data_IF_517376834071
#
_entry.id   IF_517376834071
#
_cell.length_a   1.000
_cell.length_b   1.000
_cell.length_c   1.000
_cell.angle_alpha   90.00
_cell.angle_beta   90.00
_cell.angle_gamma   90.00
#
_symmetry.space_group_name_H-M   'P 1'
#
loop_
_entity.id
_entity.type
_entity.pdbx_description
1 polymer ?
#
# COMPACT_ATOMS: atom_id res chain seq x y z
N UNK A 1 -24.04 8.22 2.28
CA UNK A 1 -23.54 7.76 3.42
C UNK A 1 -24.57 6.58 4.12
N UNK A 2 -23.72 5.20 3.93
CA UNK A 2 -23.81 3.88 4.51
C UNK A 2 -22.76 3.34 3.55
N UNK A 3 -21.60 3.18 4.70
CA UNK A 3 -20.56 2.39 4.41
C UNK A 3 -20.16 1.42 5.09
N UNK A 4 -21.03 0.97 6.10
CA UNK A 4 -21.09 0.14 7.34
C UNK A 4 -21.92 -1.33 6.94
N UNK A 5 -22.72 -1.06 5.65
CA UNK A 5 -24.10 -2.15 5.30
C UNK A 5 -23.33 -3.02 4.73
N UNK A 6 -23.30 -4.74 4.58
CA UNK A 6 -22.68 -5.33 3.85
C UNK A 6 -24.31 -5.59 2.66
N UNK A 7 -23.85 -5.77 1.19
CA UNK A 7 -24.57 -5.48 0.42
C UNK A 7 -24.17 -6.49 -0.71
N UNK A 8 -23.25 -7.03 -0.47
CA UNK A 8 -22.54 -8.44 -0.73
C UNK A 8 -21.57 -8.12 -2.43
N UNK A 9 -21.28 -6.66 -2.01
CA UNK A 9 -20.08 -5.87 -2.93
C UNK A 9 -18.59 -6.00 -2.94
N UNK A 10 -18.31 -6.23 -1.75
CA UNK A 10 -17.29 -5.73 -1.02
C UNK A 10 -17.44 -4.98 0.58
N UNK A 11 -16.70 -4.87 1.49
CA UNK A 11 -16.94 -3.93 2.62
C UNK A 11 -15.80 -3.44 3.13
N UNK A 12 -15.60 -1.90 2.48
CA UNK A 12 -14.34 -1.37 2.70
C UNK A 12 -14.92 -0.33 4.32
N UNK A 13 -13.74 -0.92 5.18
CA UNK A 13 -13.72 -0.71 6.45
C UNK A 13 -12.67 0.25 6.95
N UNK A 14 -11.99 0.16 5.81
CA UNK A 14 -10.53 1.64 5.88
C UNK A 14 -10.26 2.71 6.62
N UNK A 15 -10.48 2.90 8.14
CA UNK A 15 -10.12 4.09 8.48
C UNK A 15 -9.13 5.00 8.19
N UNK A 16 -9.36 6.56 7.68
CA UNK A 16 -8.91 7.36 7.17
C UNK A 16 -7.71 8.24 8.36
N UNK A 17 -6.80 7.45 8.95
CA UNK A 17 -6.03 8.03 9.39
C UNK A 17 -4.71 8.22 9.21
N UNK A 18 -3.52 8.66 10.63
CA UNK A 18 -2.18 9.44 9.94
C UNK A 18 -1.60 7.70 9.69
N UNK A 19 -1.70 6.51 9.51
CA UNK A 19 -1.29 5.44 9.31
C UNK A 19 -1.69 5.38 7.41
N UNK A 20 -0.40 4.17 7.17
CA UNK A 20 -0.15 4.65 5.59
C UNK A 20 -1.10 3.66 4.86
N UNK A 21 -2.33 3.33 5.54
CA UNK A 21 -3.42 2.80 4.85
C UNK A 21 -2.84 1.39 4.32
N UNK A 22 -3.67 0.59 3.44
CA UNK A 22 -3.52 -0.88 2.52
C UNK A 22 -2.71 0.24 1.17
N UNK A 23 -0.90 0.24 1.57
CA UNK A 23 0.13 0.56 0.61
C UNK A 23 0.22 1.84 0.38
N UNK A 24 0.05 2.61 1.33
CA UNK A 24 0.67 4.08 1.35
C UNK A 24 2.28 3.80 1.45
N UNK A 25 2.84 4.71 0.97
CA UNK A 25 4.18 5.11 0.96
C UNK A 25 4.77 6.13 1.58
N UNK A 26 6.48 6.41 2.76
CA UNK A 26 7.18 7.20 2.93
C UNK A 26 8.16 7.05 3.04
N UNK A 27 9.47 8.22 2.95
CA UNK A 27 10.86 7.80 2.52
C UNK A 27 11.30 7.43 4.39
N UNK A 28 11.96 6.24 4.16
CA UNK A 28 12.14 5.49 5.68
C UNK A 28 13.69 6.04 5.85
N UNK A 29 13.81 6.91 6.62
CA UNK A 29 15.00 7.54 6.74
C UNK A 29 15.05 7.32 8.50
N UNK A 30 16.73 7.16 8.96
CA UNK A 30 16.47 7.43 10.72
C UNK A 30 15.33 6.64 11.21
N UNK A 31 15.24 5.04 10.97
CA UNK A 31 14.30 4.51 11.52
C UNK A 31 12.77 5.16 11.56
N UNK A 32 12.87 5.95 11.26
CA UNK A 32 11.38 6.98 11.14
C UNK A 32 10.68 7.19 9.33
N UNK A 33 9.58 6.68 9.14
CA UNK A 33 8.42 7.05 7.97
C UNK A 33 8.25 8.25 7.98
N UNK A 34 9.02 8.78 6.84
CA UNK A 34 8.68 10.51 6.53
C UNK A 34 7.58 10.41 5.73
N UNK A 35 6.68 10.79 5.65
CA UNK A 35 5.33 10.98 4.96
C UNK A 35 4.87 12.32 4.00
N UNK A 36 4.33 12.56 3.36
CA UNK A 36 4.14 13.03 2.74
C UNK A 36 2.64 13.71 3.36
N UNK A 37 1.63 15.19 3.74
CA UNK A 37 0.64 15.00 4.56
C UNK A 37 -0.52 15.08 3.81
N UNK A 38 -0.60 15.67 2.49
CA UNK A 38 -2.00 15.97 1.61
C UNK A 38 -1.28 15.67 0.45
N UNK A 39 -2.22 15.12 -0.26
CA UNK A 39 -2.23 15.02 -1.74
C UNK A 39 -3.40 16.35 -2.11
N UNK A 40 -2.28 16.82 -3.83
CA UNK A 40 -3.09 17.89 -4.26
C UNK A 40 -2.98 17.31 -5.75
N UNK A 41 -4.32 18.15 -6.30
CA UNK A 41 -4.29 18.15 -7.51
C UNK A 41 -4.52 16.59 -8.70
N UNK A 42 -5.66 16.44 -7.92
CA UNK A 42 -6.24 15.07 -8.59
C UNK A 42 -6.43 14.81 -10.11
N UNK A 43 -6.23 14.14 -10.83
CA UNK A 43 -6.22 13.99 -12.34
C UNK A 43 -6.92 12.93 -12.43
N UNK A 44 -8.12 12.29 -13.37
CA UNK A 44 -8.37 11.72 -13.93
C UNK A 44 -7.68 11.08 -15.29
N UNK A 45 -6.77 10.29 -15.84
CA UNK A 45 -6.41 10.41 -16.80
C UNK A 45 -7.23 9.36 -17.94
N UNK A 46 -7.52 8.30 -17.10
CA UNK A 46 -9.11 7.36 -17.94
C UNK A 46 -10.05 6.81 -16.55
N UNK A 47 -11.85 7.08 -17.43
CA UNK A 47 -12.31 6.62 -16.81
C UNK A 47 -13.09 6.10 -17.94
N UNK A 48 -13.54 3.91 -17.93
CA UNK A 48 -13.89 3.49 -18.34
C UNK A 48 -13.05 2.41 -19.20
N UNK A 49 -14.41 1.11 -19.37
CA UNK A 49 -13.58 -0.22 -19.71
C UNK A 49 -13.37 -0.98 -18.81
N UNK A 50 -12.69 -1.81 -18.68
CA UNK A 50 -11.52 -2.61 -18.29
C UNK A 50 -10.93 -1.89 -17.30
N UNK A 51 -10.65 -0.37 -17.22
CA UNK A 51 -9.42 0.01 -16.49
C UNK A 51 -9.79 1.58 -16.38
N UNK A 52 -9.40 1.99 -14.76
CA UNK A 52 -9.18 3.11 -14.32
C UNK A 52 -8.12 3.26 -14.19
N UNK A 53 -7.57 5.05 -14.25
CA UNK A 53 -6.46 5.40 -14.32
C UNK A 53 -6.53 6.63 -13.96
N UNK A 54 -5.60 7.07 -12.43
CA UNK A 54 -5.98 8.32 -12.30
C UNK A 54 -3.96 8.97 -11.65
N UNK A 55 -4.39 9.95 -11.64
CA UNK A 55 -3.02 10.45 -10.70
C UNK A 55 -3.27 11.49 -9.92
N UNK A 56 -2.29 11.93 -8.93
CA UNK A 56 -2.32 12.66 -7.96
C UNK A 56 -0.64 13.14 -7.39
N UNK A 57 -0.13 14.50 -7.39
CA UNK A 57 0.45 14.95 -6.94
C UNK A 57 0.39 15.45 -5.38
N UNK A 58 1.74 15.07 -4.65
CA UNK A 58 1.75 15.07 -3.27
C UNK A 58 3.02 16.23 -3.47
N UNK A 59 2.44 17.46 -2.49
CA UNK A 59 3.15 18.78 -2.00
C UNK A 59 4.41 18.15 -1.90
N UNK A 60 5.68 19.03 -1.61
CA UNK A 60 6.45 18.98 -0.93
C UNK A 60 6.59 18.86 0.34
N UNK A 61 8.14 17.37 0.78
CA UNK A 61 7.80 17.23 2.66
C UNK A 61 9.16 17.19 2.82
N UNK A 62 9.93 17.45 3.56
CA UNK A 62 11.28 16.96 4.25
C UNK A 62 11.67 16.03 4.73
N UNK A 63 12.37 15.89 4.50
CA UNK A 63 13.25 14.53 5.00
C UNK A 63 14.25 14.66 5.61
N UNK A 64 14.29 14.53 7.00
CA UNK A 64 15.67 14.98 7.78
C UNK A 64 15.63 17.06 7.66
N UNK A 65 16.86 17.38 7.83
CA UNK A 65 17.04 18.91 8.11
C UNK A 65 17.49 19.45 6.26
N UNK A 66 17.95 18.48 5.71
CA UNK A 66 18.33 19.76 4.30
C UNK A 66 17.40 19.00 3.54
N UNK A 67 16.92 17.46 3.41
CA UNK A 67 16.80 16.77 2.44
C UNK A 67 15.22 17.01 1.96
N UNK A 68 14.55 17.23 1.03
CA UNK A 68 13.51 17.83 1.03
C UNK A 68 12.33 17.08 -0.40
N UNK A 69 11.48 16.26 -0.79
CA UNK A 69 11.30 15.36 -1.23
C UNK A 69 9.95 15.67 -2.72
N UNK A 70 9.50 15.32 -2.89
CA UNK A 70 7.94 15.36 -3.98
C UNK A 70 7.64 14.43 -4.85
N UNK A 71 6.45 14.06 -4.74
CA UNK A 71 6.08 12.80 -5.40
C UNK A 71 5.17 13.37 -6.36
N UNK A 72 4.65 12.45 -7.71
CA UNK A 72 3.69 12.18 -8.45
C UNK A 72 3.49 10.90 -8.73
N UNK A 73 2.19 10.45 -8.29
CA UNK A 73 1.82 9.26 -8.31
C UNK A 73 1.04 8.91 -8.91
N UNK A 74 0.66 7.70 -9.76
CA UNK A 74 -0.35 7.26 -10.80
C UNK A 74 -0.46 5.87 -10.35
N UNK A 75 -2.28 5.82 -10.21
CA UNK A 75 -3.04 4.69 -9.40
C UNK A 75 -3.95 4.05 -10.68
N UNK A 76 -3.43 2.53 -11.27
CA UNK A 76 -4.27 1.88 -12.20
C UNK A 76 -4.88 0.78 -11.50
N UNK A 77 -6.17 0.96 -11.74
CA UNK A 77 -7.61 -0.31 -11.18
C UNK A 77 -7.96 -1.14 -12.63
N UNK A 78 -7.63 -2.34 -12.39
CA UNK A 78 -8.22 -3.27 -13.74
C UNK A 78 -9.72 -3.88 -13.45
N UNK A 79 -10.37 -3.98 -13.65
CA UNK A 79 -11.65 -4.84 -13.62
C UNK A 79 -11.53 -6.36 -13.52
N UNK A 80 -12.22 -7.16 -12.13
CA UNK A 80 -11.52 -8.40 -12.02
C UNK A 80 -10.53 -8.79 -11.48
N UNK A 81 -9.81 -7.44 -11.18
CA UNK A 81 -8.51 -7.59 -10.10
C UNK A 81 -8.65 -7.08 -9.02
N UNK A 82 -8.28 -8.24 -7.96
CA UNK A 82 -7.91 -8.35 -6.66
C UNK A 82 -6.90 -7.20 -6.26
N UNK A 83 -6.06 -6.51 -7.12
CA UNK A 83 -4.55 -5.86 -7.29
C UNK A 83 -5.13 -4.44 -8.23
N UNK A 84 -4.50 -3.66 -7.57
CA UNK A 84 -4.66 -2.12 -8.44
C UNK A 84 -2.63 -2.22 -8.04
N UNK A 85 -1.99 -1.16 -9.41
CA UNK A 85 -0.69 -1.21 -9.57
C UNK A 85 -0.80 0.63 -9.11
N UNK A 86 0.29 0.73 -8.67
CA UNK A 86 0.94 2.14 -8.03
C UNK A 86 2.52 2.64 -8.65
N UNK A 87 2.10 3.40 -9.83
CA UNK A 87 3.61 4.00 -10.36
C UNK A 87 4.00 5.11 -9.56
N UNK A 88 4.79 5.40 -8.68
CA UNK A 88 5.34 6.81 -7.98
C UNK A 88 6.61 7.33 -8.78
N UNK A 89 6.88 8.22 -8.83
CA UNK A 89 7.98 9.41 -9.02
C UNK A 89 8.24 9.97 -8.36
N UNK A 90 9.32 10.39 -6.92
CA UNK A 90 10.00 10.46 -5.70
C UNK A 90 10.63 11.99 -6.58
N UNK A 91 10.54 12.56 -6.18
CA UNK A 91 11.60 14.28 -6.92
C UNK A 91 12.14 14.12 -5.68
N UNK A 92 14.21 14.71 -5.31
CA UNK A 92 14.62 15.31 -4.55
C UNK A 92 15.38 16.21 -4.46
N UNK A 93 15.40 17.18 -3.77
CA UNK A 93 16.60 18.13 -3.95
C UNK A 93 18.39 17.64 -4.04
N UNK A 94 18.03 15.94 -3.79
CA UNK A 94 19.47 15.77 -3.57
C UNK A 94 19.39 14.41 -4.36
N UNK A 95 20.59 14.32 -5.29
CA UNK A 95 20.71 13.03 -5.95
C UNK A 95 20.87 11.51 -5.57
N UNK A 96 20.78 11.47 -4.17
CA UNK A 96 21.72 10.23 -3.32
C UNK A 96 20.22 9.24 -3.35
N UNK A 97 20.47 7.44 -3.22
CA UNK A 97 19.22 7.09 -2.92
C UNK A 97 18.45 7.10 -2.00
N UNK A 98 17.12 6.89 -2.42
CA UNK A 98 16.29 6.74 -1.30
C UNK A 98 15.78 5.42 -0.51
N UNK A 99 15.46 5.50 0.60
CA UNK A 99 14.78 4.08 1.06
C UNK A 99 13.32 4.61 0.94
N UNK A 100 12.55 3.60 0.14
CA UNK A 100 10.93 3.99 0.17
C UNK A 100 10.35 2.99 1.24
N UNK A 101 9.82 3.14 2.42
CA UNK A 101 8.92 2.52 3.20
C UNK A 101 7.64 1.98 2.71
N UNK A 102 6.94 1.19 1.81
CA UNK A 102 5.72 0.57 1.79
C UNK A 102 4.76 0.06 2.74
N UNK A 103 3.82 0.50 3.29
CA UNK A 103 3.40 0.38 4.48
C UNK A 103 2.30 -0.05 4.06
N UNK A 104 1.73 -1.08 5.55
CA UNK A 104 0.36 -1.64 5.94
C UNK A 104 0.30 -1.35 7.16
N UNK A 105 -1.00 -0.13 7.42
CA UNK A 105 -1.04 -0.58 8.87
C UNK A 105 -1.52 -1.69 9.88
N UNK A 106 -0.86 -1.52 11.20
CA UNK A 106 -1.25 -2.66 11.76
C UNK A 106 -2.38 -2.32 12.49
N UNK A 107 -2.81 -3.59 12.42
CA UNK A 107 -4.31 -3.92 13.36
C UNK A 107 -4.47 -4.71 14.15
N UNK A 108 -5.59 -4.46 15.44
CA UNK A 108 -5.67 -5.20 16.43
C UNK A 108 -7.19 -5.47 16.76
N UNK A 109 -7.43 -6.57 16.79
CA UNK A 109 -9.17 -6.94 17.45
C UNK A 109 -8.65 -7.52 18.92
N UNK A 110 -10.34 -7.68 19.31
CA UNK A 110 -10.09 -8.94 20.49
C UNK A 110 -9.59 -10.48 20.02
N UNK A 111 -9.87 -10.78 18.88
CA UNK A 111 -9.01 -11.62 18.20
C UNK A 111 -7.19 -11.48 18.28
N UNK A 112 -6.85 -10.53 18.66
CA UNK A 112 -5.07 -10.18 18.10
C UNK A 112 -4.48 -9.87 17.77
N UNK A 113 -3.81 -9.26 16.87
CA UNK A 113 -2.62 -8.36 16.16
C UNK A 113 -2.88 -9.09 14.48
N UNK A 114 -3.03 -10.12 14.48
CA UNK A 114 -3.22 -10.85 12.84
C UNK A 114 -1.85 -11.21 12.51
N UNK A 115 -1.85 -11.60 11.30
CA UNK A 115 -0.46 -12.79 11.00
C UNK A 115 0.21 -11.50 9.86
N UNK A 116 2.00 -11.71 9.64
CA UNK A 116 2.10 -11.10 8.94
C UNK A 116 3.42 -11.97 7.71
N UNK A 117 3.32 -11.56 6.39
CA UNK A 117 4.21 -12.79 5.40
C UNK A 117 4.67 -12.09 4.91
N UNK A 118 6.55 -12.28 4.82
CA UNK A 118 7.09 -11.32 4.34
C UNK A 118 8.18 -12.60 3.71
N UNK A 119 8.57 -11.81 2.31
CA UNK A 119 9.85 -12.37 1.49
C UNK A 119 9.92 -11.49 0.57
N UNK A 120 11.01 -11.69 -0.60
CA UNK A 120 11.87 -10.22 -1.35
C UNK A 120 10.21 -10.15 -2.23
N UNK A 121 10.67 -8.61 -2.12
CA UNK A 121 9.42 -7.87 -2.47
C UNK A 121 7.95 -8.14 -2.25
N UNK A 122 7.90 -8.40 -1.17
CA UNK A 122 6.27 -8.95 -0.79
C UNK A 122 6.46 -8.42 0.96
N UNK A 123 5.08 -8.03 1.40
CA UNK A 123 4.80 -7.78 2.37
C UNK A 123 3.05 -7.88 2.44
N UNK A 124 2.83 -9.10 3.39
CA UNK A 124 1.07 -9.54 3.21
C UNK A 124 0.74 -9.01 4.82
N UNK A 125 -0.12 -8.74 4.80
CA UNK A 125 -0.67 -8.44 6.69
C UNK A 125 -2.05 -9.14 6.74
N UNK A 126 -2.40 -9.99 7.38
CA UNK A 126 -4.04 -10.90 7.49
C UNK A 126 -4.28 -10.23 8.97
N UNK A 127 -5.29 -8.90 8.65
CA UNK A 127 -5.90 -8.71 9.77
C UNK A 127 -6.51 -10.00 10.84
N UNK A 128 -6.86 -9.70 12.09
CA UNK A 128 -7.08 -10.99 12.97
C UNK A 128 -8.53 -10.76 12.75
N UNK A 129 -9.31 -12.22 12.92
CA UNK A 129 -10.58 -12.12 12.43
C UNK A 129 -11.51 -11.65 12.98
N UNK A 130 -13.10 -10.93 12.38
CA UNK A 130 -13.72 -10.41 13.10
C UNK A 130 -14.78 -11.17 12.64
N UNK A 131 -15.90 -11.97 14.17
CA UNK A 131 -16.75 -12.41 13.88
C UNK A 131 -17.90 -11.72 13.47
N UNK A 132 -18.32 -10.82 13.08
CA UNK A 132 -19.28 -9.87 12.79
C UNK A 132 -18.83 -9.93 11.38
N UNK A 133 -17.70 -9.00 11.33
CA UNK A 133 -17.21 -8.99 9.86
C UNK A 133 -16.40 -9.54 8.91
N UNK A 134 -15.97 -11.18 9.59
CA UNK A 134 -14.78 -11.69 9.09
C UNK A 134 -13.30 -11.30 9.18
N UNK A 135 -12.22 -11.35 7.94
CA UNK A 135 -11.04 -10.89 8.08
C UNK A 135 -10.30 -10.55 6.18
N UNK A 136 -9.34 -9.18 6.59
CA UNK A 136 -8.86 -8.57 5.70
C UNK A 136 -7.76 -9.10 5.40
N UNK A 137 -7.25 -9.26 3.83
CA UNK A 137 -5.34 -9.55 3.54
C UNK A 137 -5.29 -8.13 2.99
N UNK A 138 -4.38 -7.66 3.22
CA UNK A 138 -3.59 -6.74 2.53
C UNK A 138 -2.30 -6.84 2.15
N UNK A 139 -1.82 -7.02 0.56
CA UNK A 139 -0.69 -7.83 0.15
C UNK A 139 0.08 -6.56 -0.84
N UNK A 140 1.32 -6.12 -0.51
CA UNK A 140 2.10 -4.97 -0.68
C UNK A 140 3.17 -6.11 -1.80
N UNK A 141 3.14 -5.59 -3.36
CA UNK A 141 4.20 -6.31 -4.05
C UNK A 141 5.17 -5.30 -4.85
N UNK A 142 6.32 -5.75 -4.78
CA UNK A 142 7.67 -4.56 -5.46
C UNK A 142 8.58 -5.44 -6.22
N UNK A 143 8.97 -5.25 -7.18
CA UNK A 143 10.01 -5.58 -7.90
C UNK A 143 11.22 -5.93 -7.08
N UNK A 144 11.54 -6.85 -6.73
CA UNK A 144 12.30 -8.03 -6.20
C UNK A 144 13.78 -7.20 -6.19
N UNK A 145 14.26 -6.90 -7.54
CA UNK A 145 15.28 -6.07 -7.66
C UNK A 145 15.50 -4.24 -6.47
N UNK A 146 14.50 -4.19 -6.54
CA UNK A 146 14.57 -2.64 -5.53
C UNK A 146 14.12 -3.05 -4.04
N UNK A 147 13.79 -4.27 -3.92
CA UNK A 147 13.62 -4.86 -2.65
C UNK A 147 14.73 -4.82 -1.52
N UNK A 148 15.07 -3.99 -0.50
CA UNK A 148 15.90 -4.04 0.29
C UNK A 148 15.85 -4.86 1.58
N UNK A 149 14.67 -5.31 1.95
CA UNK A 149 14.40 -5.37 3.23
C UNK A 149 13.00 -5.40 3.93
N UNK A 150 12.53 -5.47 5.16
CA UNK A 150 11.43 -5.01 6.13
C UNK A 150 11.95 -4.26 7.55
N UNK A 151 10.70 -3.10 7.44
CA UNK A 151 10.85 -2.59 8.86
C UNK A 151 9.69 -2.55 9.26
N UNK A 152 9.37 -1.69 10.77
CA UNK A 152 8.08 -1.62 11.38
C UNK A 152 8.24 -0.02 11.52
N UNK A 153 7.18 1.02 12.28
CA UNK A 153 7.08 1.69 13.06
C UNK A 153 5.85 1.52 14.55
N UNK A 154 5.68 2.16 15.22
CA UNK A 154 4.83 2.05 16.06
C UNK A 154 2.76 1.49 15.56
N UNK A 155 2.92 2.12 13.88
CA UNK A 155 2.28 2.06 13.28
C UNK A 155 2.10 1.22 12.10
N UNK A 156 2.78 0.98 11.78
CA UNK A 156 2.75 -0.03 10.14
C UNK A 156 3.91 -0.85 9.99
N UNK A 157 3.38 -2.06 9.13
CA UNK A 157 4.44 -3.08 8.43
C UNK A 157 5.00 -2.54 7.40
N UNK A 158 6.44 -2.74 7.13
CA UNK A 158 6.60 -2.02 5.91
C UNK A 158 7.87 -2.80 5.25
N UNK A 159 7.50 -2.64 3.82
CA UNK A 159 8.88 -3.66 2.60
C UNK A 159 9.25 -1.99 2.57
N UNK A 160 10.51 -2.37 2.55
CA UNK A 160 11.46 -1.58 2.17
C UNK A 160 12.11 -1.57 0.78
N UNK A 161 12.32 -0.98 0.00
CA UNK A 161 12.72 -0.63 -1.24
C UNK A 161 13.81 0.76 -1.38
N UNK A 162 14.54 0.28 -2.42
CA UNK A 162 15.61 1.20 -2.68
C UNK A 162 15.68 1.97 -3.71
N UNK A 163 15.56 3.67 -4.09
CA UNK A 163 15.11 3.94 -5.16
C UNK A 163 16.23 5.09 -5.68
N UNK A 164 16.31 5.46 -6.82
CA UNK A 164 16.81 6.56 -7.23
C UNK A 164 16.04 7.43 -7.66
N UNK A 165 16.56 8.53 -7.05
CA UNK A 165 15.71 9.87 -7.36
C UNK A 165 15.29 10.01 -8.69
N UNK A 166 14.10 10.48 -8.76
CA UNK A 166 13.26 11.17 -10.48
C UNK A 166 13.01 9.80 -10.69
N UNK A 167 13.42 8.75 -11.15
CA UNK A 167 13.21 7.39 -11.61
C UNK A 167 11.90 6.82 -11.32
N UNK A 168 11.21 6.71 -12.11
CA UNK A 168 9.50 6.09 -11.80
C UNK A 168 9.58 4.83 -11.10
N UNK A 169 8.94 4.26 -10.37
CA UNK A 169 9.19 2.49 -9.54
C UNK A 169 7.72 2.47 -9.73
N UNK A 170 7.42 0.68 -9.57
CA UNK A 170 5.86 0.51 -9.75
C UNK A 170 5.77 -0.54 -8.25
N UNK A 171 4.79 -0.20 -7.90
CA UNK A 171 4.59 -1.48 -6.49
C UNK A 171 3.26 -1.96 -7.54
N UNK A 172 2.49 -3.08 -6.59
CA UNK A 172 0.85 -3.70 -7.18
C UNK A 172 0.58 -3.63 -5.30
N UNK A 173 -0.55 -3.17 -5.10
CA UNK A 173 -1.06 -3.30 -3.60
C UNK A 173 -2.38 -4.16 -4.02
N UNK A 174 -2.95 -5.21 -3.35
CA UNK A 174 -4.32 -6.02 -3.35
C UNK A 174 -4.30 -6.30 -2.02
N UNK A 175 -6.01 -6.39 -1.94
CA UNK A 175 -6.58 -7.16 -0.87
C UNK A 175 -7.38 -8.07 -1.19
N UNK A 176 -8.19 -8.57 -0.10
CA UNK A 176 -9.01 -10.13 -0.20
C UNK A 176 -9.82 -9.96 1.62
N UNK A 177 -11.32 -10.20 1.10
CA UNK A 177 -12.09 -10.67 2.65
C UNK A 177 -12.55 -12.04 2.48
N UNK A 178 -12.35 -12.29 3.59
CA UNK A 178 -12.42 -14.17 3.80
C UNK A 178 -14.19 -14.26 3.41
N UNK A 179 -15.27 -13.39 3.50
CA UNK A 179 -16.62 -13.86 3.20
C UNK A 179 -16.87 -13.09 1.69
N UNK A 180 -15.84 -12.35 0.87
CA UNK A 180 -16.08 -11.91 -0.43
C UNK A 180 -15.93 -13.23 -1.07
N UNK A 181 -16.35 -13.25 -2.71
CA UNK A 181 -16.58 -14.42 -3.64
C UNK A 181 -14.85 -14.65 -3.51
N UNK A 182 -14.49 -14.11 -4.00
CA UNK A 182 -12.82 -14.48 -4.81
C UNK A 182 -11.80 -15.19 -3.97
N UNK A 183 -11.86 -14.96 -2.60
CA UNK A 183 -10.91 -16.02 -1.65
C UNK A 183 -11.34 -15.88 -0.18
N UNK A 184 -11.95 -17.37 -0.02
CA UNK A 184 -12.19 -17.47 1.41
C UNK A 184 -11.24 -17.78 2.48
N UNK A 185 -10.41 -18.18 2.19
CA UNK A 185 -9.21 -17.96 2.94
C UNK A 185 -7.81 -17.29 2.94
N UNK A 186 -7.41 -16.84 3.85
CA UNK A 186 -5.75 -16.27 3.83
C UNK A 186 -5.12 -16.86 2.90
N UNK A 187 -4.98 -17.80 2.85
CA UNK A 187 -3.88 -19.46 2.48
C UNK A 187 -3.87 -19.29 0.43
N UNK A 188 -5.15 -19.27 0.45
CA UNK A 188 -5.50 -19.00 -0.87
C UNK A 188 -5.20 -17.78 -1.62
N UNK A 189 -5.34 -16.70 -1.08
CA UNK A 189 -4.74 -15.03 -0.81
C UNK A 189 -3.62 -15.06 -1.64
N UNK A 190 -2.55 -15.88 -0.31
CA UNK A 190 -1.50 -15.85 -0.07
C UNK A 190 -0.58 -16.81 -1.75
N UNK A 191 -1.03 -17.70 -2.28
CA UNK A 191 -0.82 -18.37 -3.42
C UNK A 191 -1.12 -17.62 -4.20
N UNK A 192 -2.10 -16.68 -4.87
CA UNK A 192 -2.87 -16.14 -5.18
C UNK A 192 -1.84 -14.83 -5.44
N UNK A 193 -1.20 -14.09 -4.27
CA UNK A 193 -0.38 -12.63 -4.50
C UNK A 193 1.31 -13.38 -4.62
N UNK A 194 1.40 -14.48 -4.67
CA UNK A 194 2.61 -15.27 -4.40
C UNK A 194 3.14 -15.66 -6.17
N UNK A 195 2.02 -16.49 -6.86
CA UNK A 195 2.08 -16.42 -8.22
C UNK A 195 2.28 -15.20 -8.81
N UNK A 196 2.17 -13.86 -8.51
CA UNK A 196 1.93 -12.88 -9.41
C UNK A 196 3.51 -12.36 -9.58
N UNK A 197 4.71 -12.80 -8.68
CA UNK A 197 5.87 -12.17 -8.64
C UNK A 197 6.78 -12.58 -9.67
#
# INVERSE_FOLDING_TARGET
GRYHEDQGEGLDFYDVGRSRGAGGLGVWHDNKLWTSRNYRNPRIAKSGGDVARFSVDYAPWPVDVIRNVSETRSIELRTGSSFMSLTSRIRSNTPDPLIIGLGICKRRNAQGSGRVVKGPGLLTFHEPDDPAHGALSITILAPTALAIGHAEDAENHLLLIQITPDQPFTYEVGSSWNRGLDFQTSEAFDRYASGRR
#
